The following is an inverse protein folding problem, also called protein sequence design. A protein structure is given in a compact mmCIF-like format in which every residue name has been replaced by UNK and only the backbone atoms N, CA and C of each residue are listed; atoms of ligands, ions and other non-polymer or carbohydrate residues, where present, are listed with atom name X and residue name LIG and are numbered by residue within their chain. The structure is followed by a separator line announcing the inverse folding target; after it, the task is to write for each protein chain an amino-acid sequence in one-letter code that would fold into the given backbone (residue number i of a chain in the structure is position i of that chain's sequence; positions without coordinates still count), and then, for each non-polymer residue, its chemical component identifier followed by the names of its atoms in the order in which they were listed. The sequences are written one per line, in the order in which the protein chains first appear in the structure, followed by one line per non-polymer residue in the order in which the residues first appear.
data_IF_127048509441
#
_entry.id   IF_127048509441
#
_cell.length_a   1.000
_cell.length_b   1.000
_cell.length_c   1.000
_cell.angle_alpha   90.00
_cell.angle_beta   90.00
_cell.angle_gamma   90.00
#
_symmetry.space_group_name_H-M   'P 1'
#
loop_
_entity.id
_entity.type
_entity.pdbx_description
1 polymer ?
#
# COMPACT_ATOMS: atom_id res chain seq x y z
N UNK A 1 -22.48 -10.57 4.12
CA UNK A 1 -23.57 -9.47 4.62
C UNK A 1 -23.18 -9.98 6.53
N UNK A 2 -22.58 -10.62 6.66
CA UNK A 2 -21.91 -11.25 8.53
C UNK A 2 -21.05 -9.65 8.52
N UNK A 3 -20.24 -9.07 7.95
CA UNK A 3 -19.17 -8.13 7.85
C UNK A 3 -20.23 -6.75 8.19
N UNK A 4 -21.23 -6.76 7.10
CA UNK A 4 -21.99 -5.61 7.73
C UNK A 4 -22.99 -5.33 8.77
N UNK A 5 -23.15 -6.75 8.90
CA UNK A 5 -23.99 -6.79 10.18
C UNK A 5 -23.10 -6.57 11.43
N UNK A 6 -22.31 -6.83 11.60
CA UNK A 6 -21.25 -7.04 12.46
C UNK A 6 -20.78 -5.31 12.55
N UNK A 7 -20.72 -5.28 11.94
CA UNK A 7 -20.32 -3.50 11.95
C UNK A 7 -20.95 -2.47 12.22
N UNK A 8 -22.71 -2.93 11.89
CA UNK A 8 -23.95 -2.39 12.57
C UNK A 8 -23.93 -2.24 13.96
N UNK A 9 -23.71 -3.65 14.57
CA UNK A 9 -24.01 -4.02 15.42
C UNK A 9 -23.04 -3.37 16.65
N UNK A 10 -21.76 -3.02 16.16
CA UNK A 10 -20.82 -2.46 16.81
C UNK A 10 -20.53 -0.58 16.79
N UNK A 11 -22.10 -0.04 16.42
CA UNK A 11 -22.16 1.31 16.33
C UNK A 11 -22.30 1.72 14.74
N UNK A 12 -21.66 1.52 13.82
CA UNK A 12 -21.52 1.86 12.36
C UNK A 12 -20.44 2.74 12.81
N UNK A 13 -19.75 3.74 11.58
CA UNK A 13 -19.23 4.83 11.49
C UNK A 13 -19.30 5.95 13.04
N UNK A 14 -20.93 5.85 13.05
CA UNK A 14 -20.96 7.23 13.84
C UNK A 14 -20.72 7.15 15.38
N UNK A 15 -20.64 5.55 16.13
CA UNK A 15 -20.46 5.27 17.48
C UNK A 15 -19.49 4.05 17.44
N UNK A 16 -18.85 3.51 16.67
CA UNK A 16 -17.75 2.56 16.71
C UNK A 16 -16.38 3.00 17.71
N UNK A 17 -16.51 2.37 18.88
CA UNK A 17 -15.47 2.43 19.73
C UNK A 17 -14.38 1.83 19.57
N UNK A 18 -13.10 2.32 18.88
CA UNK A 18 -11.92 1.70 18.40
C UNK A 18 -10.58 1.98 19.49
N UNK A 19 -10.80 2.57 21.19
CA UNK A 19 -10.07 2.53 21.63
C UNK A 19 -9.93 1.28 22.46
N UNK A 20 -8.79 1.16 22.82
CA UNK A 20 -8.01 -0.43 23.57
C UNK A 20 -8.20 -1.12 22.35
N UNK A 21 -8.66 -0.88 20.81
CA UNK A 21 -8.15 -2.27 20.11
C UNK A 21 -6.67 -1.86 19.36
N UNK A 22 -6.42 -2.98 19.01
CA UNK A 22 -5.38 -2.82 18.46
C UNK A 22 -4.72 -2.45 17.08
N UNK A 23 -4.10 -1.78 16.71
CA UNK A 23 -3.67 -1.47 15.29
C UNK A 23 -3.54 -3.05 14.29
N UNK A 24 -3.85 -3.10 13.40
CA UNK A 24 -2.71 -4.40 12.36
C UNK A 24 -1.84 -4.52 12.00
N UNK A 25 -1.23 -5.58 11.47
CA UNK A 25 0.40 -5.16 11.33
C UNK A 25 0.80 -4.51 10.08
N UNK A 26 -0.45 -3.91 9.13
CA UNK A 26 -0.17 -3.03 8.30
C UNK A 26 0.20 -1.55 9.07
N UNK A 27 -0.31 -0.92 10.37
CA UNK A 27 0.42 -0.35 11.03
C UNK A 27 1.32 -0.06 11.78
N UNK A 28 2.00 -1.69 11.91
CA UNK A 28 3.34 -1.99 12.31
C UNK A 28 4.50 -1.38 10.93
N UNK A 29 3.86 -2.00 10.48
CA UNK A 29 5.19 -1.90 9.17
C UNK A 29 4.96 -0.57 8.62
N UNK A 30 4.08 0.52 8.31
CA UNK A 30 3.84 1.64 8.16
C UNK A 30 4.61 2.63 9.00
N UNK A 31 4.32 2.43 9.85
CA UNK A 31 5.71 3.41 11.52
C UNK A 31 6.53 2.60 11.29
N UNK A 32 6.94 1.52 10.76
CA UNK A 32 8.77 0.86 10.94
C UNK A 32 9.78 1.69 9.99
N UNK A 33 8.79 1.94 8.61
CA UNK A 33 9.36 2.48 7.51
C UNK A 33 9.28 3.94 7.59
N UNK A 34 8.45 4.73 8.06
CA UNK A 34 8.43 6.04 8.42
C UNK A 34 9.88 6.65 9.52
N UNK A 35 9.79 5.94 10.79
CA UNK A 35 10.63 6.13 11.39
C UNK A 35 11.95 5.59 10.88
N UNK A 36 12.36 5.11 10.29
CA UNK A 36 13.49 4.48 9.80
C UNK A 36 13.75 5.86 8.69
N UNK A 37 13.02 6.74 8.20
CA UNK A 37 13.20 8.00 7.40
C UNK A 37 13.61 8.51 8.02
N UNK A 38 12.43 9.02 9.84
CA UNK A 38 13.12 10.11 10.21
C UNK A 38 14.44 9.86 10.64
N UNK A 39 14.79 8.93 11.53
CA UNK A 39 16.16 8.32 12.17
C UNK A 39 17.52 8.77 11.23
N UNK A 40 17.36 7.91 10.26
CA UNK A 40 18.50 8.32 8.55
C UNK A 40 17.93 9.58 8.46
N UNK A 41 17.14 10.80 8.70
CA UNK A 41 17.16 12.38 8.44
C UNK A 41 17.17 12.55 7.12
N UNK A 42 16.19 11.44 6.04
CA UNK A 42 16.11 11.50 5.31
C UNK A 42 14.52 12.42 4.63
N UNK A 43 14.22 13.07 5.57
CA UNK A 43 13.20 14.50 5.88
C UNK A 43 14.28 15.99 5.80
N UNK A 44 15.52 15.72 5.75
CA UNK A 44 16.26 16.63 5.32
C UNK A 44 16.37 16.29 4.05
N UNK A 45 15.95 17.48 2.96
CA UNK A 45 16.73 17.66 1.30
C UNK A 45 17.25 17.03 0.87
N UNK A 46 18.50 17.81 2.09
CA UNK A 46 20.27 17.32 1.69
C UNK A 46 20.75 15.81 1.67
N UNK A 47 19.75 15.25 2.50
CA UNK A 47 20.08 13.52 2.61
C UNK A 47 19.25 12.71 1.72
N UNK A 48 18.75 13.09 0.89
CA UNK A 48 17.55 12.49 0.01
C UNK A 48 18.84 11.97 -0.76
N UNK A 49 19.36 12.37 -1.14
CA UNK A 49 20.49 11.47 -2.00
C UNK A 49 21.21 10.57 -1.74
N UNK A 50 20.73 9.73 -0.04
CA UNK A 50 21.66 8.50 0.31
C UNK A 50 21.90 7.47 -0.48
N UNK A 51 22.41 6.45 -0.54
CA UNK A 51 22.38 5.46 -1.63
C UNK A 51 21.55 4.50 -0.71
N UNK A 52 20.88 3.68 -1.94
CA UNK A 52 19.92 3.20 -1.81
C UNK A 52 19.71 2.17 -0.75
N UNK A 53 20.67 1.40 -1.43
CA UNK A 53 21.40 0.26 -0.12
C UNK A 53 21.17 0.28 0.81
N UNK A 54 22.02 1.51 1.84
CA UNK A 54 22.01 2.38 3.11
C UNK A 54 20.85 2.75 3.36
N UNK A 55 19.67 3.10 2.44
CA UNK A 55 18.46 3.96 2.70
C UNK A 55 17.51 2.46 3.78
N UNK A 56 17.80 1.11 2.17
CA UNK A 56 17.17 0.04 2.82
C UNK A 56 17.69 -0.71 3.44
N UNK A 57 19.18 -1.06 4.11
CA UNK A 57 19.47 -1.80 5.00
C UNK A 57 18.62 -0.73 6.79
N UNK A 58 19.08 0.46 6.99
CA UNK A 58 18.18 0.95 7.81
C UNK A 58 16.90 0.91 8.03
N UNK A 59 16.09 0.31 6.68
CA UNK A 59 14.45 -0.07 7.17
C UNK A 59 14.30 -1.52 7.49
N UNK A 60 15.16 -2.28 7.05
CA UNK A 60 15.39 -3.64 7.39
C UNK A 60 15.18 -4.04 8.79
N UNK A 61 16.54 -3.06 9.51
CA UNK A 61 16.71 -2.40 10.93
C UNK A 61 16.10 -2.24 11.48
N UNK A 62 15.17 -1.41 11.09
CA UNK A 62 13.86 -0.86 12.16
C UNK A 62 12.74 -1.50 11.87
N UNK A 63 12.25 -2.39 10.60
CA UNK A 63 11.50 -3.34 10.45
C UNK A 63 11.36 -4.36 11.88
N UNK A 64 12.89 -4.77 11.77
CA UNK A 64 12.94 -5.61 12.67
C UNK A 64 13.14 -5.53 13.92
N UNK A 65 13.55 -4.21 14.32
CA UNK A 65 13.62 -3.89 15.93
C UNK A 65 11.45 -3.68 16.06
N UNK A 66 11.09 -3.14 15.53
CA UNK A 66 9.48 -2.94 15.56
C UNK A 66 8.87 -4.25 15.58
N UNK A 67 9.37 -5.10 15.06
CA UNK A 67 8.44 -6.60 14.80
C UNK A 67 9.05 -7.31 16.11
N UNK A 68 10.17 -7.59 16.66
CA UNK A 68 10.51 -8.09 17.85
C UNK A 68 10.05 -7.35 18.97
N UNK A 69 9.97 -6.01 19.39
CA UNK A 69 9.40 -5.46 20.06
C UNK A 69 7.99 -5.30 20.79
N UNK A 70 7.27 -5.80 19.03
CA UNK A 70 5.75 -5.75 19.42
C UNK A 70 5.47 -6.62 20.46
N UNK A 71 4.90 -6.95 21.54
CA UNK A 71 4.20 -7.03 22.76
C UNK A 71 3.14 -7.68 22.02
N UNK A 72 2.20 -7.19 21.11
CA UNK A 72 0.95 -8.28 20.56
C UNK A 72 0.88 -8.42 19.51
N UNK A 73 2.18 -8.80 18.77
CA UNK A 73 2.43 -9.13 17.45
C UNK A 73 1.15 -10.75 17.02
N UNK A 74 0.92 -11.22 18.59
CA UNK A 74 0.29 -12.76 18.64
C UNK A 74 -1.32 -12.36 18.17
N UNK A 75 -1.72 -11.30 17.87
CA UNK A 75 -3.19 -10.09 17.85
C UNK A 75 -3.34 -9.62 16.74
N UNK A 76 -2.38 -9.55 15.81
CA UNK A 76 -1.95 -8.08 15.09
C UNK A 76 -2.53 -8.75 13.42
N UNK A 77 -2.55 -10.22 13.39
CA UNK A 77 -2.64 -10.69 11.69
C UNK A 77 -1.79 -10.94 10.64
N UNK A 78 -0.41 -11.20 12.20
CA UNK A 78 0.82 -11.69 10.79
C UNK A 78 0.23 -13.35 10.13
N UNK A 79 0.53 -13.38 9.51
CA UNK A 79 0.96 -14.77 8.68
C UNK A 79 1.89 -15.75 9.30
N UNK A 80 2.22 -16.84 9.07
CA UNK A 80 3.25 -17.33 8.89
C UNK A 80 4.36 -17.29 8.49
N UNK A 81 4.43 -17.14 7.14
CA UNK A 81 5.08 -16.71 6.42
C UNK A 81 5.82 -15.42 5.99
N UNK A 82 5.32 -14.54 6.60
CA UNK A 82 5.53 -13.27 6.99
C UNK A 82 6.16 -13.20 8.15
N UNK A 83 6.00 -13.87 9.55
CA UNK A 83 6.59 -14.25 10.27
C UNK A 83 8.12 -14.86 10.30
N UNK A 84 8.61 -16.06 9.31
CA UNK A 84 9.37 -16.46 9.10
C UNK A 84 10.43 -15.47 8.28
N UNK A 85 10.10 -14.61 7.34
CA UNK A 85 10.64 -14.09 6.24
C UNK A 85 11.37 -12.66 7.14
N UNK A 86 10.55 -11.91 8.74
CA UNK A 86 10.84 -11.29 9.41
C UNK A 86 11.87 -11.61 10.54
N UNK A 87 11.81 -13.19 10.86
CA UNK A 87 12.60 -13.86 11.49
C UNK A 87 13.94 -13.88 10.76
N UNK A 88 13.98 -13.85 9.24
CA UNK A 88 15.51 -13.71 8.60
C UNK A 88 16.03 -12.48 7.84
N UNK A 89 14.93 -11.60 8.33
CA UNK A 89 15.61 -10.47 8.23
C UNK A 89 16.64 -10.11 8.91
N UNK A 90 15.68 -10.45 10.54
CA UNK A 90 16.48 -9.59 12.18
C UNK A 90 17.99 -11.10 11.76
N UNK A 91 18.35 -11.61 10.92
CA UNK A 91 19.41 -11.87 10.65
C UNK A 91 20.75 -11.18 10.01
N UNK A 92 21.59 -10.23 10.67
CA UNK A 92 22.63 -9.51 10.04
C UNK A 92 23.37 -9.83 9.19
N UNK A 93 23.61 -11.25 8.63
CA UNK A 93 23.90 -12.00 7.58
C UNK A 93 22.80 -11.66 6.76
N UNK A 94 21.88 -11.93 6.43
CA UNK A 94 20.90 -11.51 5.87
C UNK A 94 20.89 -11.03 4.69
N UNK A 95 21.24 -11.36 3.50
CA UNK A 95 21.37 -10.23 1.93
C UNK A 95 19.87 -10.98 1.11
N UNK A 96 19.16 -9.75 1.30
CA UNK A 96 18.17 -10.07 0.37
C UNK A 96 18.15 -10.25 -0.87
N UNK A 97 19.03 -9.15 -1.55
CA UNK A 97 19.54 -9.08 -2.94
C UNK A 97 19.44 -10.76 -3.39
N UNK A 98 19.92 -11.50 -2.49
CA UNK A 98 19.89 -13.42 -2.88
C UNK A 98 18.35 -14.03 -2.85
N UNK A 99 17.17 -13.40 -2.70
CA UNK A 99 16.19 -13.85 -2.45
C UNK A 99 16.02 -14.40 -4.23
N UNK A 100 15.61 -15.34 -4.22
CA UNK A 100 15.00 -16.33 -5.84
C UNK A 100 13.88 -15.61 -5.50
N UNK A 101 13.35 -15.49 -6.73
CA UNK A 101 11.93 -15.14 -7.44
C UNK A 101 10.91 -16.12 -6.98
N UNK A 102 10.00 -16.10 -6.32
CA UNK A 102 9.13 -16.82 -5.68
C UNK A 102 7.16 -16.16 -5.93
N UNK A 103 6.56 -17.32 -7.14
CA UNK A 103 5.27 -16.69 -7.69
C UNK A 103 4.21 -16.35 -6.76
N UNK A 104 4.43 -17.27 -5.54
CA UNK A 104 3.70 -17.29 -4.55
C UNK A 104 3.72 -15.78 -3.83
N UNK A 105 4.80 -14.82 -3.95
CA UNK A 105 5.23 -13.64 -3.09
C UNK A 105 4.05 -12.75 -3.68
N UNK A 106 3.31 -12.87 -4.35
CA UNK A 106 2.40 -11.95 -4.56
C UNK A 106 1.45 -10.96 -3.40
N UNK A 107 1.46 -11.11 -2.06
CA UNK A 107 0.95 -10.23 -1.59
C UNK A 107 0.93 -8.96 -0.96
N UNK A 108 -0.16 -8.63 -0.78
CA UNK A 108 -0.19 -7.06 -0.56
C UNK A 108 -0.09 -6.78 0.84
N UNK A 109 1.26 -7.42 1.61
CA UNK A 109 1.68 -7.01 2.44
C UNK A 109 2.76 -5.35 2.74
N UNK A 110 3.77 -5.58 1.49
CA UNK A 110 4.51 -4.50 1.75
C UNK A 110 3.95 -3.36 0.66
N UNK A 111 2.26 -2.97 0.34
CA UNK A 111 2.09 -2.21 0.02
C UNK A 111 2.30 -0.86 0.91
N UNK A 112 1.71 -1.16 1.99
CA UNK A 112 1.65 -0.19 3.18
C UNK A 112 2.90 0.47 3.38
N UNK A 113 3.99 0.17 3.15
CA UNK A 113 5.39 0.64 2.94
C UNK A 113 5.49 1.67 2.38
N UNK A 114 4.80 1.78 0.96
CA UNK A 114 4.79 2.76 -0.05
C UNK A 114 4.10 3.63 0.41
N UNK A 115 3.30 4.03 1.60
CA UNK A 115 3.13 5.48 2.36
C UNK A 115 4.03 6.19 2.70
N UNK A 116 4.88 5.83 3.55
CA UNK A 116 5.95 6.57 4.07
C UNK A 116 7.11 6.73 3.13
N UNK A 117 7.15 6.14 1.95
CA UNK A 117 8.04 6.46 0.53
C UNK A 117 7.27 7.45 0.05
N UNK A 118 6.03 7.33 -0.35
CA UNK A 118 5.08 8.75 -1.34
C UNK A 118 5.74 9.89 -0.57
N UNK A 119 5.93 9.91 1.03
CA UNK A 119 5.68 11.07 1.51
C UNK A 119 7.50 11.30 1.82
N UNK A 120 8.68 10.78 1.74
CA UNK A 120 9.44 11.53 2.20
C UNK A 120 10.01 11.93 0.42
N UNK A 121 9.97 10.75 -0.61
CA UNK A 121 10.21 10.84 -1.64
C UNK A 121 9.04 11.79 -2.55
N UNK A 122 8.16 12.99 -2.10
CA UNK A 122 7.38 13.05 -3.25
C UNK A 122 8.05 14.24 -4.02
N UNK A 123 7.14 14.63 -4.77
CA UNK A 123 7.74 15.58 -6.31
C UNK A 123 8.24 15.26 -7.35
N UNK A 124 7.88 15.53 -8.51
CA UNK A 124 8.00 15.06 -9.40
C UNK A 124 9.96 14.80 -9.85
N UNK A 125 10.81 15.50 -9.20
CA UNK A 125 11.96 15.28 -9.00
C UNK A 125 12.55 14.05 -8.47
N UNK A 126 11.77 13.53 -7.48
CA UNK A 126 12.20 12.40 -6.49
C UNK A 126 11.48 11.21 -7.28
N UNK A 127 10.53 10.93 -8.09
CA UNK A 127 9.74 9.72 -8.62
C UNK A 127 11.04 8.95 -9.33
N UNK A 128 11.90 8.34 -9.87
CA UNK A 128 12.94 7.90 -9.84
C UNK A 128 13.38 6.70 -8.72
N UNK A 129 13.81 7.70 -7.68
CA UNK A 129 14.23 7.59 -6.50
C UNK A 129 13.20 6.92 -5.23
N UNK A 130 12.00 7.23 -5.25
CA UNK A 130 10.67 6.71 -5.23
C UNK A 130 10.60 5.21 -5.56
N UNK A 131 10.39 5.29 -7.53
CA UNK A 131 10.96 3.79 -7.69
C UNK A 131 11.66 2.82 -7.15
N UNK A 132 12.87 3.16 -7.35
CA UNK A 132 14.06 1.96 -6.34
C UNK A 132 13.92 1.99 -4.83
N UNK A 133 13.49 2.84 -4.63
CA UNK A 133 13.48 2.44 -3.30
C UNK A 133 11.83 1.67 -2.73
N UNK A 134 10.90 1.96 -3.51
CA UNK A 134 9.53 0.97 -3.11
C UNK A 134 9.72 -0.24 -3.72
N UNK A 135 10.28 -0.52 -4.49
CA UNK A 135 10.52 -1.90 -5.37
C UNK A 135 11.73 -2.55 -4.04
N UNK A 136 12.97 -2.01 -3.47
CA UNK A 136 13.96 -2.96 -3.13
C UNK A 136 13.39 -2.96 -1.62
N UNK A 137 12.63 -2.37 -1.13
CA UNK A 137 11.40 -2.16 0.29
C UNK A 137 10.64 -3.36 0.27
N UNK A 138 9.78 -3.44 -0.79
CA UNK A 138 9.16 -4.85 -0.83
C UNK A 138 10.19 -6.01 -1.08
N UNK A 139 11.56 -5.66 -2.19
CA UNK A 139 12.11 -7.13 -1.87
C UNK A 139 12.93 -8.03 -0.59
N UNK A 140 12.80 -7.03 0.08
CA UNK A 140 13.32 -7.50 1.42
C UNK A 140 12.62 -8.13 2.02
N UNK A 141 11.10 -8.61 1.66
CA UNK A 141 10.10 -9.40 2.07
C UNK A 141 9.65 -10.78 1.25
N UNK A 142 9.68 -9.95 0.09
CA UNK A 142 8.69 -9.89 -1.47
C UNK A 142 9.59 -10.11 -2.42
N UNK A 143 9.86 -11.35 -3.29
CA UNK A 143 10.73 -10.61 -4.11
C UNK A 143 9.37 -11.29 -5.86
N UNK A 144 8.60 -10.39 -5.91
CA UNK A 144 7.28 -10.69 -6.57
C UNK A 144 7.41 -9.43 -7.62
N UNK A 145 6.84 -9.23 -8.60
CA UNK A 145 6.80 -8.11 -9.44
C UNK A 145 5.31 -7.56 -9.21
N UNK A 146 4.43 -8.67 -8.65
CA UNK A 146 3.06 -7.75 -8.53
C UNK A 146 3.01 -7.08 -7.01
N UNK A 147 3.63 -7.95 -6.22
CA UNK A 147 3.69 -7.11 -4.92
C UNK A 147 4.72 -5.76 -4.49
N UNK A 148 6.00 -5.77 -5.46
CA UNK A 148 6.91 -4.80 -5.29
C UNK A 148 6.21 -3.21 -6.49
N UNK A 149 5.36 -3.47 -7.80
CA UNK A 149 4.75 -2.99 -8.17
C UNK A 149 3.36 -2.05 -7.97
N UNK A 150 2.89 -2.92 -6.71
CA UNK A 150 1.85 -2.92 -6.08
C UNK A 150 2.15 -1.71 -4.54
N UNK A 151 3.30 -1.81 -4.33
CA UNK A 151 4.40 -0.65 -3.60
C UNK A 151 4.75 0.31 -3.75
N UNK A 152 5.15 0.46 -5.09
CA UNK A 152 5.37 1.53 -6.17
C UNK A 152 4.07 2.57 -6.56
N UNK A 153 3.37 1.61 -6.80
CA UNK A 153 1.88 2.08 -7.07
C UNK A 153 1.11 2.89 -6.02
N UNK A 154 0.90 2.78 -4.99
CA UNK A 154 1.17 3.27 -3.64
C UNK A 154 1.69 4.29 -3.32
N UNK A 155 3.14 4.31 -3.14
CA UNK A 155 4.20 5.16 -3.12
C UNK A 155 3.67 6.41 -4.33
N UNK A 156 3.72 5.99 -5.37
CA UNK A 156 3.23 7.08 -6.23
C UNK A 156 2.06 7.80 -6.40
N UNK A 157 1.04 7.12 -6.07
CA UNK A 157 0.02 7.80 -5.41
C UNK A 157 -0.36 8.87 -4.46
N UNK A 158 0.36 8.07 -3.01
CA UNK A 158 0.81 9.10 -2.02
C UNK A 158 1.33 10.22 -2.81
N UNK A 159 2.48 10.37 -3.33
CA UNK A 159 3.30 11.49 -4.14
C UNK A 159 2.42 12.43 -4.80
N UNK A 160 1.93 12.02 -5.63
CA UNK A 160 0.82 12.30 -6.17
C UNK A 160 -0.33 13.35 -5.53
N UNK A 161 -1.01 12.60 -4.31
CA UNK A 161 -1.69 12.79 -3.83
C UNK A 161 -1.39 14.30 -2.65
N UNK A 162 -0.31 14.51 -2.28
CA UNK A 162 0.53 15.35 -1.53
C UNK A 162 1.10 16.63 -2.79
N UNK A 163 0.89 16.47 -4.13
CA UNK A 163 1.39 17.38 -5.38
C UNK A 163 0.32 17.73 -5.35
N UNK A 164 -1.48 17.62 -5.27
CA UNK A 164 -2.25 17.49 -5.76
C UNK A 164 -2.64 17.66 -7.02
N UNK A 165 -2.29 16.43 -7.57
CA UNK A 165 -2.51 16.51 -8.80
C UNK A 165 -4.15 15.88 -8.64
N UNK A 166 -4.60 15.98 -9.75
CA UNK A 166 -6.40 15.27 -9.93
C UNK A 166 -5.95 14.06 -9.91
N UNK A 167 -6.32 13.55 -9.15
CA UNK A 167 -6.65 11.48 -9.00
C UNK A 167 -6.72 11.17 -10.52
N UNK A 168 -8.13 11.65 -10.96
CA UNK A 168 -8.40 11.06 -12.52
C UNK A 168 -6.78 10.96 -13.26
N UNK A 169 -6.03 11.40 -12.79
CA UNK A 169 -4.53 11.59 -14.00
C UNK A 169 -3.69 10.56 -13.41
N UNK A 170 -4.18 9.93 -12.01
CA UNK A 170 -3.13 8.97 -11.20
C UNK A 170 -2.69 7.39 -12.49
N UNK A 171 -3.77 6.57 -12.57
CA UNK A 171 -3.17 5.45 -13.59
C UNK A 171 -2.67 6.32 -14.72
N UNK A 172 -2.78 7.21 -15.91
CA UNK A 172 -2.43 7.91 -17.01
C UNK A 172 -0.58 7.93 -16.24
N UNK A 173 -0.48 8.56 -15.08
CA UNK A 173 1.09 8.56 -14.78
C UNK A 173 1.64 7.72 -14.60
N UNK A 174 1.35 6.65 -13.58
CA UNK A 174 1.53 5.25 -13.46
C UNK A 174 1.71 4.27 -14.97
N UNK A 175 0.63 4.43 -15.22
CA UNK A 175 1.40 3.75 -17.29
C UNK A 175 1.85 4.37 -17.72
N UNK A 176 2.60 5.59 -17.58
CA UNK A 176 3.75 6.19 -18.41
C UNK A 176 5.16 5.98 -17.96
N UNK A 177 5.07 5.07 -17.03
CA UNK A 177 6.16 4.81 -16.41
C UNK A 177 6.61 3.34 -17.14
N UNK A 178 5.61 2.25 -17.24
CA UNK A 178 5.46 1.40 -17.98
C UNK A 178 5.86 1.94 -19.53
N UNK A 179 5.15 2.73 -20.09
CA UNK A 179 5.90 3.09 -21.40
C UNK A 179 7.07 3.63 -21.72
N UNK A 180 7.71 4.47 -20.97
CA UNK A 180 9.21 4.73 -20.45
C UNK A 180 9.75 3.87 -20.68
N UNK A 181 9.85 2.36 -20.12
CA UNK A 181 10.78 1.49 -20.01
C UNK A 181 11.22 1.18 -18.69
N UNK A 182 10.88 2.36 -17.96
CA UNK A 182 11.53 2.80 -16.90
C UNK A 182 11.57 1.79 -15.55
N UNK A 183 10.65 0.90 -15.49
CA UNK A 183 10.13 0.16 -14.55
C UNK A 183 11.03 -1.42 -15.34
N UNK A 184 11.08 -1.65 -16.36
CA UNK A 184 11.93 -2.68 -16.99
C UNK A 184 13.52 -2.48 -16.82
N UNK A 185 13.49 -1.75 -17.26
CA UNK A 185 15.28 -0.84 -17.06
C UNK A 185 15.97 -1.27 -15.53
N UNK A 186 14.96 -0.72 -14.65
CA UNK A 186 15.29 -0.96 -13.21
C UNK A 186 15.35 -1.91 -12.91
N UNK A 187 14.46 -3.24 -13.22
CA UNK A 187 14.51 -4.27 -13.46
C UNK A 187 15.22 -5.69 -14.10
N UNK A 188 15.73 -5.34 -15.08
CA UNK A 188 16.95 -5.70 -15.87
C UNK A 188 18.44 -5.40 -15.30
N UNK A 189 18.54 -4.22 -14.48
CA UNK A 189 19.57 -3.96 -13.49
C UNK A 189 19.80 -4.25 -12.48
N UNK A 190 18.77 -4.76 -11.57
CA UNK A 190 19.33 -5.02 -10.24
C UNK A 190 18.79 -6.24 -10.29
N UNK A 191 18.01 -7.26 -11.14
CA UNK A 191 17.76 -8.77 -10.73
C UNK A 191 18.54 -10.14 -11.36
N UNK A 192 18.64 -10.86 -10.93
CA UNK A 192 19.59 -11.96 -11.70
C UNK A 192 19.06 -12.41 -13.04
N UNK A 193 20.16 -13.02 -13.79
CA UNK A 193 19.19 -12.89 -15.44
C UNK A 193 18.67 -13.91 -15.22
N UNK A 194 18.58 -15.18 -14.71
CA UNK A 194 17.88 -16.10 -14.45
C UNK A 194 16.45 -15.96 -13.93
N UNK A 195 15.69 -15.22 -13.17
CA UNK A 195 14.70 -14.74 -12.49
C UNK A 195 14.20 -13.76 -13.59
N UNK A 196 15.10 -13.01 -14.35
CA UNK A 196 14.47 -11.50 -15.44
C UNK A 196 13.42 -11.78 -15.93
N UNK A 197 13.43 -13.31 -16.38
CA UNK A 197 11.72 -13.65 -16.90
C UNK A 197 10.45 -13.69 -16.82
N UNK A 198 10.63 -13.95 -15.48
CA UNK A 198 9.53 -14.13 -14.50
C UNK A 198 9.06 -12.52 -13.85
N UNK A 199 9.79 -11.84 -13.71
CA UNK A 199 9.60 -10.86 -13.43
C UNK A 199 9.13 -9.86 -14.34
N UNK A 200 9.29 -9.87 -16.07
CA UNK A 200 8.98 -8.94 -16.89
C UNK A 200 7.72 -9.46 -17.02
N UNK A 201 7.24 -11.32 -17.50
CA UNK A 201 5.80 -11.72 -17.44
C UNK A 201 4.81 -11.40 -16.40
N UNK A 202 4.81 -10.48 -15.20
CA UNK A 202 4.58 -10.39 -14.13
C UNK A 202 4.25 -8.67 -14.20
N UNK A 203 5.20 -8.09 -14.80
CA UNK A 203 5.33 -6.67 -14.97
C UNK A 203 4.25 -6.39 -16.28
N UNK A 204 4.22 -7.16 -16.99
CA UNK A 204 3.29 -7.15 -17.99
C UNK A 204 1.56 -7.33 -17.64
N UNK A 205 1.83 -8.28 -17.04
CA UNK A 205 0.36 -8.64 -15.86
C UNK A 205 -0.07 -7.56 -15.53
N UNK A 206 0.72 -6.90 -14.77
CA UNK A 206 0.60 -6.03 -13.73
C UNK A 206 -0.15 -4.61 -14.62
N UNK A 207 0.77 -4.32 -15.44
CA UNK A 207 0.48 -3.88 -16.63
C UNK A 207 -1.02 -3.83 -17.60
N UNK A 208 -1.40 -4.84 -17.87
CA UNK A 208 -2.85 -5.37 -18.41
C UNK A 208 -3.55 -5.14 -17.66
N UNK A 209 -3.49 -5.39 -16.15
CA UNK A 209 -4.60 -5.47 -15.37
C UNK A 209 -5.06 -3.70 -14.87
N UNK A 210 -4.24 -2.84 -14.99
CA UNK A 210 -4.08 -1.65 -14.82
C UNK A 210 -5.18 -0.84 -15.76
N UNK A 211 -4.62 -1.21 -17.29
CA UNK A 211 -5.30 -0.85 -18.39
C UNK A 211 -6.89 -1.41 -18.35
N UNK A 212 -6.63 -2.50 -18.10
CA UNK A 212 -8.15 -3.08 -17.71
C UNK A 212 -9.09 -2.15 -16.92
N UNK A 213 -8.46 -2.07 -15.88
CA UNK A 213 -9.40 -1.01 -14.65
C UNK A 213 -9.63 0.49 -15.23
N UNK A 214 -8.97 1.02 -15.64
CA UNK A 214 -8.67 2.05 -16.46
C UNK A 214 -9.77 2.10 -17.69
N UNK A 215 -10.46 1.03 -18.32
CA UNK A 215 -11.37 1.26 -19.13
C UNK A 215 -12.54 1.09 -18.66
N UNK A 216 -12.65 0.18 -17.65
CA UNK A 216 -14.07 0.18 -16.59
C UNK A 216 -14.41 1.22 -16.06
N UNK A 217 -13.11 1.68 -15.63
CA UNK A 217 -13.96 3.30 -14.23
C UNK A 217 -13.32 4.63 -14.92
N UNK A 218 -12.90 4.78 -15.92
CA UNK A 218 -12.68 5.87 -16.95
C UNK A 218 -13.31 6.45 -18.31
N UNK A 219 -13.78 7.43 -18.25
CA UNK A 219 -14.06 7.74 -19.99
C UNK A 219 -13.59 8.18 -20.46
N UNK A 220 -13.46 8.16 -21.74
CA UNK A 220 -12.50 8.53 -22.79
C UNK A 220 -11.60 10.11 -22.51
N UNK A 221 -12.26 10.63 -21.61
CA UNK A 221 -11.83 12.15 -21.78
C UNK A 221 -11.03 11.72 -19.98
N UNK A 222 -10.39 10.52 -19.63
CA UNK A 222 -9.95 10.35 -18.20
C UNK A 222 -10.77 10.75 -17.03
N UNK A 223 -11.99 10.66 -17.16
CA UNK A 223 -12.63 11.55 -16.22
C UNK A 223 -13.63 9.61 -15.24
N UNK A 224 -13.42 9.83 -13.75
CA UNK A 224 -13.73 8.67 -13.29
C UNK A 224 -15.45 8.25 -13.40
N UNK A 225 -15.69 6.95 -13.51
CA UNK A 225 -17.20 6.65 -13.68
C UNK A 225 -17.59 6.12 -12.31
N UNK A 226 -18.55 7.11 -11.09
CA UNK A 226 -18.58 6.16 -10.26
C UNK A 226 -20.19 5.32 -10.65
N UNK A 227 -19.37 3.96 -9.19
CA UNK A 227 -20.93 3.06 -9.73
C UNK A 227 -21.96 3.30 -9.72
N UNK A 228 -23.11 3.30 -10.32
CA UNK A 228 -23.97 3.20 -9.99
C UNK A 228 -24.92 2.72 -8.60
N UNK A 229 -26.27 3.30 -7.89
CA UNK A 229 -26.24 2.58 -6.79
C UNK A 229 -26.94 1.38 -6.95
N UNK A 230 -27.67 0.52 -7.63
CA UNK A 230 -27.40 -0.90 -8.21
C UNK A 230 -26.39 -1.76 -7.97
N UNK A 231 -25.20 -1.41 -8.31
CA UNK A 231 -24.17 -2.01 -8.65
C UNK A 231 -23.48 -2.04 -7.12
N UNK A 232 -23.42 -0.91 -6.21
CA UNK A 232 -23.08 -0.73 -4.72
C UNK A 232 -23.66 -1.61 -4.27
N UNK A 233 -24.80 -2.54 -3.87
CA UNK A 233 -25.31 -3.37 -3.38
C UNK A 233 -24.78 -5.13 -3.72
N UNK A 234 -24.47 -4.83 -4.82
CA UNK A 234 -23.85 -6.07 -5.48
C UNK A 234 -22.25 -5.79 -5.35
N UNK A 235 -21.96 -4.71 -5.47
CA UNK A 235 -20.51 -4.66 -4.67
C UNK A 235 -20.32 -5.15 -2.99
N UNK A 236 -21.06 -4.88 -2.45
CA UNK A 236 -21.05 -5.33 -1.00
C UNK A 236 -21.18 -7.01 -1.06
N UNK A 237 -21.87 -7.08 -1.98
CA UNK A 237 -21.68 -8.92 -2.18
C UNK A 237 -20.98 -9.46 -2.42
N UNK A 238 -20.27 -8.73 -3.65
CA UNK A 238 -19.51 -9.64 -4.66
C UNK A 238 -18.53 -9.03 -5.44
N UNK A 239 -18.01 -7.34 -4.49
CA UNK A 239 -17.24 -6.70 -5.22
C UNK A 239 -16.15 -7.49 -5.74
N UNK A 240 -15.50 -8.70 -4.98
CA UNK A 240 -14.83 -9.65 -5.48
C UNK A 240 -15.01 -10.36 -6.42
N UNK A 241 -15.96 -10.93 -6.80
CA UNK A 241 -16.39 -12.23 -7.95
C UNK A 241 -16.81 -10.65 -8.99
N UNK A 242 -17.22 -9.52 -8.73
CA UNK A 242 -17.05 -8.44 -10.05
C UNK A 242 -15.92 -8.14 -10.04
N UNK A 243 -15.02 -7.82 -9.52
CA UNK A 243 -13.59 -7.10 -9.81
C UNK A 243 -12.58 -8.31 -10.14
N UNK A 244 -13.13 -9.54 -9.98
CA UNK A 244 -12.44 -10.76 -10.88
C UNK A 244 -12.99 -11.35 -11.76
N UNK A 245 -14.23 -11.24 -12.23
CA UNK A 245 -14.56 -11.49 -13.48
C UNK A 245 -14.52 -10.20 -14.96
N UNK A 246 -14.57 -9.25 -14.14
CA UNK A 246 -14.30 -7.76 -15.26
C UNK A 246 -13.30 -7.59 -15.50
N UNK A 247 -12.10 -7.73 -14.15
CA UNK A 247 -10.73 -7.68 -14.38
C UNK A 247 -9.59 -8.77 -15.00
N UNK A 248 -10.45 -9.86 -15.19
CA UNK A 248 -9.59 -11.42 -15.49
C UNK A 248 -8.23 -11.45 -14.24
N UNK A 249 -8.54 -11.08 -12.74
CA UNK A 249 -8.40 -11.51 -11.37
C UNK A 249 -8.72 -13.49 -11.65
N UNK A 250 -8.35 -14.40 -12.87
CA UNK A 250 -9.01 -15.57 -12.39
C UNK A 250 -8.38 -16.17 -11.03
N UNK A 251 -9.00 -17.28 -10.47
CA UNK A 251 -8.50 -17.49 -9.43
C UNK A 251 -8.51 -17.15 -8.01
N UNK A 252 -8.28 -16.11 -7.75
CA UNK A 252 -8.14 -15.48 -6.66
C UNK A 252 -9.56 -15.57 -5.34
N UNK A 253 -8.99 -16.40 -4.13
CA UNK A 253 -9.86 -16.59 -3.50
C UNK A 253 -10.15 -15.82 -2.16
N UNK A 254 -9.48 -15.20 -2.09
CA UNK A 254 -9.34 -13.89 -0.83
C UNK A 254 -8.64 -12.47 -1.32
N UNK A 255 -10.07 -11.34 -1.59
CA UNK A 255 -9.53 -10.60 -2.43
C UNK A 255 -8.68 -9.33 -1.88
N UNK A 256 -8.12 -8.44 -2.05
CA UNK A 256 -7.14 -7.42 -1.98
C UNK A 256 -5.98 -8.06 -1.00
N UNK A 257 -5.81 -9.76 -1.48
CA UNK A 257 -4.55 -10.08 -0.81
C UNK A 257 -3.24 -10.12 -1.98
N UNK A 258 -3.05 -9.95 -2.62
CA UNK A 258 -2.42 -9.54 -3.88
C UNK A 258 -1.56 -7.97 -3.81
N UNK A 259 -0.92 -7.49 -4.44
CA UNK A 259 -0.20 -6.15 -4.38
C UNK A 259 -1.09 -5.65 -5.96
N UNK A 260 -2.14 -5.89 -6.43
CA UNK A 260 -2.60 -5.51 -7.62
C UNK A 260 -3.93 -5.43 -6.86
N UNK A 261 -4.38 -5.98 -6.64
CA UNK A 261 -6.00 -5.80 -6.38
C UNK A 261 -5.91 -4.81 -5.19
N UNK A 262 -5.51 -5.28 -3.99
CA UNK A 262 -5.41 -4.12 -3.14
C UNK A 262 -5.38 -2.62 -3.43
N UNK A 263 -4.31 -2.55 -4.03
CA UNK A 263 -4.30 -1.14 -4.74
C UNK A 263 -5.38 -0.31 -5.12
N UNK A 264 -5.75 -1.20 -6.11
CA UNK A 264 -6.80 -1.41 -6.96
C UNK A 264 -8.26 -0.95 -6.06
N UNK A 265 -8.29 -1.95 -5.35
CA UNK A 265 -9.99 -1.28 -4.41
C UNK A 265 -9.41 -0.62 -3.44
N UNK A 266 -8.33 0.06 -2.90
CA UNK A 266 -8.29 0.90 -1.91
C UNK A 266 -8.29 2.61 -2.79
N UNK A 267 -7.85 2.25 -4.44
CA UNK A 267 -7.50 3.90 -5.13
C UNK A 267 -9.62 3.71 -5.76
N UNK A 268 -9.84 2.52 -5.67
CA UNK A 268 -11.49 2.84 -6.25
C UNK A 268 -12.40 3.49 -5.53
N UNK A 269 -12.25 2.64 -3.96
CA UNK A 269 -12.84 3.59 -2.84
C UNK A 269 -12.33 4.72 -2.49
N UNK A 270 -10.99 4.92 -2.96
CA UNK A 270 -11.04 6.62 -2.91
C UNK A 270 -11.50 7.44 -4.30
N UNK A 271 -11.33 7.05 -4.67
CA UNK A 271 -12.05 8.04 -6.04
C UNK A 271 -14.04 7.72 -6.12
N UNK A 272 -14.65 6.84 -5.66
CA UNK A 272 -16.49 6.25 -5.17
C UNK A 272 -16.54 7.32 -4.27
N UNK A 273 -15.75 7.49 -3.25
CA UNK A 273 -15.90 8.13 -1.89
C UNK A 273 -15.93 10.16 -1.90
N UNK A 274 -15.12 10.29 -2.77
CA UNK A 274 -14.21 11.50 -2.69
C UNK A 274 -14.13 12.36 -0.96
N UNK A 275 -14.60 13.16 -0.90
CA UNK A 275 -14.56 13.75 0.46
C UNK A 275 -15.14 13.41 1.71
N UNK A 276 -15.98 12.17 1.31
CA UNK A 276 -16.86 11.45 2.21
C UNK A 276 -16.16 10.48 2.86
N UNK A 277 -15.20 10.95 4.40
CA UNK A 277 -14.46 9.57 4.64
C UNK A 277 -15.58 8.35 5.03
N UNK A 278 -16.84 8.66 5.81
CA UNK A 278 -17.54 6.92 5.80
C UNK A 278 -17.87 6.22 5.11
N UNK A 279 -18.47 7.09 3.63
CA UNK A 279 -18.43 6.12 2.54
C UNK A 279 -16.83 5.42 1.92
N UNK A 280 -15.70 6.09 2.41
CA UNK A 280 -14.41 5.93 1.83
C UNK A 280 -14.34 4.22 3.06
N UNK A 281 -14.93 4.24 4.27
CA UNK A 281 -14.70 3.07 5.12
C UNK A 281 -15.12 2.41 4.86
N UNK A 282 -16.67 2.44 4.27
CA UNK A 282 -17.52 1.76 3.79
C UNK A 282 -17.03 0.73 2.35
N UNK A 283 -16.29 1.13 1.23
CA UNK A 283 -16.32 0.61 0.16
C UNK A 283 -14.78 0.14 0.57
N UNK A 284 -13.61 0.78 1.14
CA UNK A 284 -12.73 -0.10 1.58
C UNK A 284 -12.49 -1.16 2.43
N UNK A 285 -13.51 -1.08 3.49
CA UNK A 285 -13.35 -2.49 4.51
C UNK A 285 -14.52 -3.29 4.63
N UNK A 286 -15.72 -2.97 4.16
CA UNK A 286 -16.73 -3.93 4.56
C UNK A 286 -16.70 -4.83 3.25
N UNK A 287 -15.76 -5.32 2.74
CA UNK A 287 -15.68 -6.31 2.05
C UNK A 287 -15.06 -8.07 2.56
N UNK A 288 -14.97 -8.82 1.91
CA UNK A 288 -14.31 -10.13 2.20
C UNK A 288 -13.48 -10.27 1.75
N UNK A 289 -12.20 -10.74 2.35
CA UNK A 289 -10.93 -10.83 1.88
C UNK A 289 -9.78 -9.79 2.79
N UNK A 290 -8.72 -9.60 2.41
CA UNK A 290 -7.83 -8.64 3.04
C UNK A 290 -8.29 -7.53 3.44
N UNK A 291 -9.22 -6.86 3.79
CA UNK A 291 -10.05 -5.67 3.81
C UNK A 291 -8.95 -4.27 4.51
N UNK A 292 -8.34 -4.84 5.58
CA UNK A 292 -7.33 -4.00 6.41
C UNK A 292 -6.52 -3.32 5.86
N UNK A 293 -5.79 -3.69 4.96
CA UNK A 293 -4.80 -3.14 3.96
C UNK A 293 -5.04 -1.93 3.07
N UNK A 294 -6.42 -2.98 2.28
CA UNK A 294 -7.26 -1.97 1.69
C UNK A 294 -7.74 -0.86 1.93
N UNK A 295 -8.18 -1.19 3.44
CA UNK A 295 -8.25 0.15 4.27
C UNK A 295 -7.21 0.62 4.58
N UNK A 296 -6.24 0.46 5.12
CA UNK A 296 -4.93 1.08 5.63
C UNK A 296 -4.58 1.98 4.19
N UNK A 297 -4.73 1.72 3.14
CA UNK A 297 -3.98 2.47 1.67
C UNK A 297 -5.06 3.39 1.80
N UNK A 298 -6.05 3.16 1.16
CA UNK A 298 -7.86 4.43 0.75
C UNK A 298 -7.54 5.15 2.30
N UNK A 299 -7.46 4.75 3.67
CA UNK A 299 -7.30 5.39 4.92
C UNK A 299 -6.09 6.84 4.44
N UNK A 300 -4.89 6.30 3.78
CA UNK A 300 -3.68 7.11 3.34
C UNK A 300 -4.21 7.92 2.32
N UNK A 301 -4.46 7.58 1.35
CA UNK A 301 -4.74 8.57 0.07
C UNK A 301 -5.94 9.41 0.15
N UNK A 302 -6.95 9.14 1.19
CA UNK A 302 -7.38 10.11 2.21
C UNK A 302 -7.15 11.27 2.52
N UNK A 303 -6.30 11.03 3.21
CA UNK A 303 -5.38 11.92 4.46
C UNK A 303 -4.36 12.79 3.67
N UNK A 304 -3.87 11.91 2.98
CA UNK A 304 -3.04 12.94 2.01
C UNK A 304 -3.83 13.64 1.13
N UNK A 305 -4.68 13.63 0.65
CA UNK A 305 -5.17 14.14 -0.39
C UNK A 305 -6.41 15.52 0.04
N UNK A 306 -7.12 14.89 0.78
CA UNK A 306 -7.82 15.74 1.77
C UNK A 306 -7.77 16.13 2.99
N UNK A 307 -6.62 15.79 4.08
CA UNK A 307 -6.47 16.02 5.49
C UNK A 307 -7.38 15.52 6.25
N UNK A 308 -6.95 15.94 7.52
CA UNK A 308 -8.12 14.56 9.05
C UNK A 308 -8.73 15.73 9.78
N UNK A 309 -8.77 16.99 9.27
CA UNK A 309 -9.17 18.15 10.44
C UNK A 309 -10.66 17.84 11.14
N UNK A 310 -11.31 16.71 10.15
CA UNK A 310 -12.63 16.41 10.62
C UNK A 310 -12.97 14.82 11.28
N UNK A 311 -11.40 14.63 11.46
CA UNK A 311 -11.64 12.87 11.62
C UNK A 311 -10.70 12.91 13.10
N UNK A 312 -10.08 13.88 13.67
CA UNK A 312 -9.23 14.24 14.92
C UNK A 312 -9.45 12.94 16.19
N UNK A 313 -10.75 13.20 16.57
CA UNK A 313 -11.43 13.24 17.64
C UNK A 313 -11.88 11.88 17.65
N UNK A 314 -12.03 11.16 16.56
CA UNK A 314 -12.16 9.82 16.32
C UNK A 314 -11.00 8.58 16.54
N UNK A 315 -9.93 9.50 16.31
CA UNK A 315 -8.78 8.65 16.36
C UNK A 315 -7.71 9.09 17.69
N UNK A 316 -7.93 9.89 18.72
CA UNK A 316 -7.42 9.98 19.42
C UNK A 316 -6.67 8.88 20.22
N UNK A 317 -7.28 7.61 20.27
CA UNK A 317 -7.26 6.71 21.48
C UNK A 317 -6.93 5.25 20.79
N UNK A 318 -6.36 5.31 20.12
CA UNK A 318 -5.67 3.85 19.58
C UNK A 318 -3.98 3.49 19.90
N UNK A 319 -3.89 2.40 20.14
CA UNK A 319 -2.61 1.39 20.45
C UNK A 319 -1.21 1.85 20.24
N UNK A 320 -1.43 2.75 19.07
CA UNK A 320 0.07 3.28 17.97
C UNK A 320 0.08 4.58 18.23
N UNK A 321 -0.93 5.75 19.14
CA UNK A 321 -1.26 7.04 18.65
C UNK A 321 -0.02 7.31 19.25
N UNK A 322 0.72 7.47 20.71
CA UNK A 322 1.98 8.10 21.42
C UNK A 322 3.23 7.95 20.10
N UNK A 323 3.12 6.87 19.90
CA UNK A 323 3.85 6.45 18.42
C UNK A 323 4.25 7.47 17.39
N UNK A 324 2.83 7.32 16.75
CA UNK A 324 2.39 8.15 15.44
C UNK A 324 3.07 9.62 16.10
N UNK A 325 2.32 9.97 17.44
CA UNK A 325 2.41 11.39 17.41
C UNK A 325 3.99 12.07 17.88
N UNK A 326 4.60 10.76 18.13
CA UNK A 326 6.05 11.24 18.04
C UNK A 326 6.56 11.48 17.22
N UNK A 327 6.81 10.43 16.12
CA UNK A 327 7.29 10.36 14.96
C UNK A 327 7.02 11.56 13.93
N UNK A 328 5.24 12.19 14.21
CA UNK A 328 5.13 13.48 13.37
C UNK A 328 5.75 14.45 13.91
N UNK A 329 5.74 14.55 14.87
CA UNK A 329 7.00 16.01 15.85
C UNK A 329 8.02 15.79 15.07
N UNK A 330 8.79 14.21 15.10
CA UNK A 330 10.24 14.76 15.22
C UNK A 330 10.28 15.44 13.39
N UNK A 331 9.50 14.65 12.31
CA UNK A 331 9.34 15.21 10.94
C UNK A 331 9.49 16.68 10.59
N UNK A 332 8.42 17.56 11.78
CA UNK A 332 8.18 18.64 11.30
C UNK A 332 9.46 19.88 12.27
N UNK A 333 10.20 19.01 12.99
CA UNK A 333 10.98 19.94 13.68
C UNK A 333 12.88 19.49 13.41
#
# INVERSE_FOLDING_TARGET
NYIVYKFISHGAYSNINISKKLASNASIFLLSVYDSFITSKLTDPNNINLNTQTIIDNLIVRMSEYFNSDKNKQNRLYDNDLIEKLDKLSNLNYNYSKFSYDEEDNSCYPLVRGVPIGIIFSGKKNREKLLEISIESCRTTHNNAISYLGTFTTALFISLSLEKINPNKWIDILLNFFLEGKIVNYIKKTIPKKDIKHHLTEINEFQYLINNYKLLRFDKDSKYIPSSEDKYFMFLNDKSLYMYAKFGLQGIFNPGSNGIDCIIYAYDAFMESGPNFEKLIYNSMLHVGVSHYAGCLAGALYGSYYGNSDLQSKFDNFDLKNKLDKLTNLHYH
#
